data_IF_592443800038
#
_entry.id   IF_592443800038
#
_cell.length_a   1.000
_cell.length_b   1.000
_cell.length_c   1.000
_cell.angle_alpha   90.00
_cell.angle_beta   90.00
_cell.angle_gamma   90.00
#
_symmetry.space_group_name_H-M   'P 1'
#
loop_
_entity.id
_entity.type
_entity.pdbx_description
1 polymer ?
#
# COMPACT_ATOMS: atom_id res chain seq x y z
N UNK A 1 15.12 -7.93 -0.24
CA UNK A 1 14.99 -6.89 -1.52
C UNK A 1 14.98 -7.51 -2.87
N UNK A 2 15.23 -8.96 -3.27
CA UNK A 2 15.42 -9.13 -4.60
C UNK A 2 14.15 -8.98 -5.25
N UNK A 3 13.32 -9.63 -4.42
CA UNK A 3 11.53 -9.50 -5.23
C UNK A 3 11.12 -8.27 -5.65
N UNK A 4 11.51 -7.14 -4.50
CA UNK A 4 11.06 -6.01 -4.43
C UNK A 4 11.92 -5.09 -6.19
N UNK A 5 13.16 -5.47 -5.90
CA UNK A 5 13.88 -5.18 -7.70
C UNK A 5 12.69 -5.57 -8.54
N UNK A 6 12.87 -6.66 -8.30
CA UNK A 6 12.50 -7.32 -9.22
C UNK A 6 11.24 -6.58 -9.76
N UNK A 7 9.91 -6.52 -9.15
CA UNK A 7 8.93 -5.74 -9.21
C UNK A 7 9.07 -4.43 -9.97
N UNK A 8 10.02 -3.86 -8.92
CA UNK A 8 10.72 -2.36 -9.60
C UNK A 8 11.12 -2.37 -11.08
N UNK A 9 11.61 -3.08 -11.38
CA UNK A 9 11.92 -3.74 -13.33
C UNK A 9 11.01 -3.72 -13.73
N UNK A 10 9.67 -4.61 -13.53
CA UNK A 10 9.06 -5.12 -14.75
C UNK A 10 7.67 -3.69 -14.30
N UNK A 11 7.87 -2.99 -13.60
CA UNK A 11 7.26 -1.47 -13.33
C UNK A 11 7.97 -0.62 -14.52
N UNK A 12 9.09 -0.74 -14.25
CA UNK A 12 10.05 -0.07 -15.04
C UNK A 12 9.59 -0.26 -16.60
N UNK A 13 9.95 -1.73 -16.77
CA UNK A 13 9.87 -2.02 -17.95
C UNK A 13 8.45 -1.92 -18.89
N UNK A 14 7.16 -2.50 -17.91
CA UNK A 14 6.05 -2.28 -18.56
C UNK A 14 5.46 -1.23 -17.85
N UNK A 15 5.49 -0.08 -17.79
CA UNK A 15 4.68 0.72 -17.51
C UNK A 15 3.15 0.88 -17.52
N UNK A 16 2.47 -0.07 -18.90
CA UNK A 16 1.09 -0.15 -18.65
C UNK A 16 0.36 -1.41 -18.61
N UNK A 17 1.62 -1.93 -18.08
CA UNK A 17 0.99 -3.43 -17.12
C UNK A 17 0.92 -3.98 -16.19
N UNK A 18 2.58 -3.28 -15.47
CA UNK A 18 2.42 -3.65 -14.11
C UNK A 18 2.69 -2.45 -13.06
N UNK A 19 1.82 -2.43 -12.05
CA UNK A 19 1.92 -0.93 -11.45
C UNK A 19 2.49 -1.82 -9.77
N UNK A 20 3.27 -0.96 -9.58
CA UNK A 20 3.67 -1.16 -7.72
C UNK A 20 2.98 -0.16 -7.31
N UNK A 21 1.99 -0.65 -6.06
CA UNK A 21 0.73 -0.23 -4.91
C UNK A 21 1.47 -0.28 -3.93
N UNK A 22 1.94 0.97 -3.36
CA UNK A 22 1.82 1.39 -1.64
C UNK A 22 0.97 0.39 -0.64
N UNK A 23 0.78 -0.33 0.27
CA UNK A 23 -0.41 -0.69 0.52
C UNK A 23 -1.17 0.62 1.93
N UNK A 24 0.02 0.97 2.29
CA UNK A 24 -0.38 2.32 3.00
C UNK A 24 -1.51 3.74 2.48
N UNK A 25 -1.16 3.52 1.04
CA UNK A 25 -1.80 4.39 0.12
C UNK A 25 -3.19 3.77 -0.09
N UNK A 26 -3.71 2.94 -0.08
CA UNK A 26 -4.63 2.01 -0.18
C UNK A 26 -5.50 2.27 1.24
N UNK A 27 -5.08 1.25 2.49
CA UNK A 27 -4.89 1.60 3.41
C UNK A 27 -5.98 3.19 4.00
N UNK A 28 -4.92 4.21 3.43
CA UNK A 28 -4.94 5.62 3.71
C UNK A 28 -6.54 5.89 3.37
N UNK A 29 -6.54 5.95 2.26
CA UNK A 29 -7.72 6.14 1.08
C UNK A 29 -8.28 5.27 0.23
N UNK A 30 -8.50 4.60 0.86
CA UNK A 30 -8.87 2.91 -0.53
C UNK A 30 -10.28 3.46 -1.36
N UNK A 31 -10.71 4.53 -1.14
CA UNK A 31 -11.83 4.80 -2.35
C UNK A 31 -10.65 5.48 -3.53
N UNK A 32 -9.41 6.69 -2.99
CA UNK A 32 -8.90 7.18 -4.44
C UNK A 32 -7.32 5.69 -4.55
N UNK A 33 -7.09 5.01 -3.70
CA UNK A 33 -6.43 3.82 -4.25
C UNK A 33 -7.48 2.96 -5.32
N UNK A 34 -8.47 2.46 -4.91
CA UNK A 34 -9.65 1.57 -6.01
C UNK A 34 -9.50 2.25 -7.48
N UNK A 35 -9.67 3.87 -6.89
CA UNK A 35 -9.79 4.31 -8.54
C UNK A 35 -8.16 4.60 -9.66
N UNK A 36 -7.36 4.27 -8.65
CA UNK A 36 -5.79 4.44 -9.20
C UNK A 36 -5.79 2.82 -10.00
N UNK A 37 -5.95 1.97 -9.00
CA UNK A 37 -6.20 0.38 -9.37
C UNK A 37 -7.31 0.18 -11.15
N UNK A 38 -8.16 0.96 -11.03
CA UNK A 38 -9.44 0.49 -12.08
C UNK A 38 -8.65 1.19 -12.97
N UNK A 39 -8.49 2.47 -13.11
CA UNK A 39 -7.92 2.73 -14.40
C UNK A 39 -6.22 2.52 -14.77
N UNK A 40 -5.76 2.26 -14.17
CA UNK A 40 -4.62 1.23 -14.61
C UNK A 40 -4.65 0.34 -15.49
N UNK A 41 -5.99 -0.22 -14.79
CA UNK A 41 -6.53 -1.57 -15.49
C UNK A 41 -7.33 -1.59 -16.47
N UNK A 42 -7.90 0.16 -17.48
CA UNK A 42 -8.24 0.32 -18.14
C UNK A 42 -10.07 0.23 -17.80
N UNK A 43 -10.18 0.19 -16.52
CA UNK A 43 -11.58 -0.49 -15.93
C UNK A 43 -12.25 1.66 -15.10
N UNK A 44 -13.02 2.07 -16.39
CA UNK A 44 -14.18 3.25 -15.78
C UNK A 44 -14.20 3.28 -14.62
N UNK A 45 -14.45 4.25 -13.44
CA UNK A 45 -14.91 4.53 -12.07
C UNK A 45 -16.64 3.92 -12.40
N UNK A 46 -17.22 2.79 -11.72
CA UNK A 46 -18.19 2.87 -12.08
C UNK A 46 -19.11 2.97 -10.08
N UNK A 47 -20.38 3.32 -10.04
CA UNK A 47 -21.11 3.71 -9.11
C UNK A 47 -20.92 2.66 -8.16
N UNK A 48 -21.01 1.02 -8.70
CA UNK A 48 -20.96 -0.15 -8.07
C UNK A 48 -19.87 -0.45 -7.28
N UNK A 49 -18.42 -0.39 -8.09
CA UNK A 49 -17.19 -0.32 -7.27
C UNK A 49 -17.14 0.71 -6.02
N UNK A 50 -17.36 2.00 -6.56
CA UNK A 50 -17.29 2.75 -5.02
C UNK A 50 -17.78 2.49 -4.23
N UNK A 51 -19.64 1.61 -4.43
CA UNK A 51 -20.03 1.28 -3.18
C UNK A 51 -19.58 0.02 -2.66
N UNK A 52 -19.27 -0.57 -3.32
CA UNK A 52 -18.23 -1.84 -2.54
C UNK A 52 -17.00 -1.69 -2.06
N UNK A 53 -16.26 -0.74 -2.53
CA UNK A 53 -15.16 0.06 -1.76
C UNK A 53 -15.77 0.30 -0.65
N UNK A 54 -16.57 0.92 -0.67
CA UNK A 54 -17.30 2.46 1.06
C UNK A 54 -17.50 0.90 1.43
N UNK A 55 -18.41 0.14 1.32
CA UNK A 55 -18.94 -0.65 2.18
C UNK A 55 -17.85 -2.25 3.15
N UNK A 56 -17.26 -2.14 1.75
CA UNK A 56 -16.11 -3.06 2.30
C UNK A 56 -14.98 -2.68 3.55
N UNK A 57 -14.86 -1.03 3.48
CA UNK A 57 -13.69 -0.54 4.14
C UNK A 57 -14.58 0.23 5.32
N UNK A 58 -15.95 0.69 5.19
CA UNK A 58 -16.69 1.03 6.51
C UNK A 58 -16.95 0.14 7.88
N UNK A 59 -16.19 -1.10 7.63
CA UNK A 59 -16.18 -2.01 8.87
C UNK A 59 -17.54 -2.87 9.33
N UNK A 60 -17.34 -4.26 9.52
CA UNK A 60 -18.72 -5.24 9.73
C UNK A 60 -18.53 -6.62 9.98
N UNK A 61 -17.68 -6.91 9.36
CA UNK A 61 -17.67 -8.79 9.31
C UNK A 61 -16.36 -9.06 9.83
N UNK A 62 -16.77 -9.30 11.14
CA UNK A 62 -15.73 -9.66 12.41
C UNK A 62 -15.53 -11.60 12.51
N UNK A 63 -16.60 -12.21 11.82
CA UNK A 63 -16.64 -13.02 11.02
C UNK A 63 -15.94 -14.34 10.23
N UNK A 64 -15.11 -13.58 9.47
CA UNK A 64 -14.26 -14.17 8.46
C UNK A 64 -12.88 -14.19 9.02
N UNK A 65 -12.00 -15.13 9.13
CA UNK A 65 -10.41 -15.39 9.01
C UNK A 65 -10.06 -14.95 7.75
N UNK A 66 -10.63 -14.74 6.62
CA UNK A 66 -10.57 -13.76 5.52
C UNK A 66 -10.75 -12.58 5.56
N UNK A 67 -11.53 -11.88 6.75
CA UNK A 67 -12.12 -10.55 6.39
C UNK A 67 -10.77 -9.52 6.09
N UNK A 68 -10.85 -9.15 5.32
CA UNK A 68 -10.17 -8.00 4.61
C UNK A 68 -9.86 -6.55 5.17
N UNK A 69 -10.70 -6.79 5.97
CA UNK A 69 -10.22 -5.23 7.62
C UNK A 69 -10.18 -6.04 8.43
N UNK A 70 -8.60 -5.63 8.89
CA UNK A 70 -7.72 -5.93 9.96
C UNK A 70 -7.82 -4.29 10.76
N UNK A 71 -7.89 -3.56 11.56
CA UNK A 71 -7.66 -2.02 12.35
C UNK A 71 -6.57 -1.69 11.12
N UNK A 72 -6.56 -0.42 10.90
CA UNK A 72 -6.20 0.40 9.46
C UNK A 72 -4.66 1.02 10.65
N UNK A 73 -5.00 0.97 12.18
CA UNK A 73 -3.58 1.55 12.94
C UNK A 73 -2.24 0.11 12.87
N UNK A 74 -2.59 -1.20 12.21
CA UNK A 74 -1.44 -1.90 12.03
C UNK A 74 -1.02 -1.79 11.10
N UNK A 75 -0.71 -0.50 10.16
CA UNK A 75 -0.03 -0.61 9.18
C UNK A 75 0.99 0.10 10.12
N UNK A 76 0.87 1.20 10.95
CA UNK A 76 2.11 2.15 11.50
C UNK A 76 2.90 1.04 12.86
N UNK A 77 1.91 0.47 13.17
CA UNK A 77 2.00 -0.17 14.31
C UNK A 77 3.37 -0.56 15.23
N UNK A 78 4.17 -0.69 13.55
CA UNK A 78 5.07 -0.98 13.92
C UNK A 78 6.56 0.18 13.90
N UNK A 79 5.84 0.90 13.95
CA UNK A 79 6.86 2.59 14.91
C UNK A 79 6.96 2.16 16.17
N UNK A 80 5.33 2.29 16.66
CA UNK A 80 5.63 2.12 18.35
C UNK A 80 5.95 0.95 19.20
N UNK A 81 5.86 -0.29 18.11
CA UNK A 81 6.63 -1.65 18.41
C UNK A 81 7.92 -2.10 17.77
N UNK A 82 8.56 -1.31 16.90
CA UNK A 82 9.95 -1.76 16.91
C UNK A 82 10.80 -0.93 17.48
N UNK A 83 11.98 -1.18 17.99
CA UNK A 83 13.09 -0.75 18.47
C UNK A 83 13.51 0.72 17.70
N UNK A 84 13.37 1.80 18.01
CA UNK A 84 14.35 2.89 17.04
C UNK A 84 15.35 2.56 16.61
N UNK A 85 16.38 2.15 16.86
CA UNK A 85 17.80 1.67 16.60
C UNK A 85 17.94 0.62 15.38
N UNK A 86 16.67 -0.19 15.96
CA UNK A 86 16.60 -1.02 14.65
C UNK A 86 16.10 -0.75 13.00
N UNK A 87 15.15 -0.09 13.78
CA UNK A 87 14.41 1.07 12.77
C UNK A 87 15.19 1.86 11.71
N UNK A 88 16.10 2.73 12.61
CA UNK A 88 17.18 3.39 12.24
C UNK A 88 18.33 3.26 11.03
N UNK A 89 19.00 1.24 11.72
CA UNK A 89 19.09 0.87 10.68
C UNK A 89 19.25 0.46 9.39
N UNK A 90 17.61 0.10 9.32
CA UNK A 90 17.16 -0.78 8.24
C UNK A 90 17.03 0.67 7.39
N UNK A 91 16.85 1.84 7.65
CA UNK A 91 16.56 2.68 6.79
C UNK A 91 18.23 2.94 6.36
N UNK A 92 18.70 3.56 7.29
CA UNK A 92 20.57 3.33 6.44
C UNK A 92 20.93 2.77 5.09
N UNK A 93 20.24 1.62 5.78
CA UNK A 93 20.66 0.55 4.73
C UNK A 93 20.14 0.61 3.40
N UNK A 94 18.62 1.33 3.65
CA UNK A 94 17.81 1.39 2.50
C UNK A 94 18.37 2.70 1.61
N UNK A 95 18.63 3.79 2.28
CA UNK A 95 19.51 5.02 1.73
C UNK A 95 20.23 4.97 0.45
N UNK A 96 20.12 5.53 -0.52
CA UNK A 96 21.05 5.24 -1.39
C UNK A 96 20.64 4.10 -2.60
N UNK A 97 20.17 3.03 -2.20
CA UNK A 97 19.46 2.57 -3.33
C UNK A 97 17.93 2.67 -3.29
N UNK A 98 17.76 2.00 -4.76
CA UNK A 98 16.25 1.64 -5.19
C UNK A 98 15.14 1.83 -4.14
N UNK A 99 15.05 1.25 -3.06
CA UNK A 99 14.00 0.76 -2.21
C UNK A 99 13.91 2.15 -0.84
N UNK A 100 15.06 3.32 -1.49
CA UNK A 100 14.58 4.21 -0.86
C UNK A 100 13.32 5.01 -1.11
N UNK A 101 12.65 4.98 -2.21
CA UNK A 101 11.30 5.50 -2.38
C UNK A 101 10.05 4.98 -1.49
N UNK A 102 10.71 3.70 -0.49
CA UNK A 102 9.33 3.54 0.46
C UNK A 102 9.72 4.19 1.46
N UNK A 103 10.88 5.02 2.03
CA UNK A 103 11.15 5.50 3.02
C UNK A 103 10.37 6.82 3.03
N UNK A 104 9.90 7.85 2.10
CA UNK A 104 9.24 9.02 2.02
C UNK A 104 8.01 9.02 2.46
N UNK A 105 7.50 7.76 3.24
CA UNK A 105 5.86 6.96 3.83
C UNK A 105 5.24 7.90 5.19
N UNK A 106 6.19 9.03 5.12
CA UNK A 106 5.80 9.86 6.12
C UNK A 106 4.47 10.49 5.66
N UNK A 107 3.21 10.93 6.46
CA UNK A 107 2.15 11.17 6.08
C UNK A 107 2.92 12.86 6.78
N UNK A 108 2.51 14.25 5.78
CA UNK A 108 2.46 15.51 6.59
C UNK A 108 1.94 15.19 7.53
N UNK A 109 2.67 16.36 8.80
CA UNK A 109 1.83 16.83 9.55
C UNK A 109 0.62 17.29 9.76
#
# INVERSE_FOLDING_TARGET
KQAALMFLDLAARYPNRVMAARYEDLVGDPRAGAERLLGFAGLPPHPQAERFVAASTSGGDRHHDYGVFKDRAVVWRWREELDPGIAAEVAAELRGTRLEQFLAGEPPH
#
